data_IF_035937311034
#
_entry.id   IF_035937311034
#
_cell.length_a   1.000
_cell.length_b   1.000
_cell.length_c   1.000
_cell.angle_alpha   90.00
_cell.angle_beta   90.00
_cell.angle_gamma   90.00
#
_symmetry.space_group_name_H-M   'P 1'
#
loop_
_entity.id
_entity.type
_entity.pdbx_description
1 polymer ?
#
# COMPACT_ATOMS: atom_id res chain seq x y z
N UNK A 1 16.77 57.41 -33.95
CA UNK A 1 16.17 58.57 -33.00
C UNK A 1 15.45 58.17 -31.78
N UNK A 2 16.36 58.13 -30.96
CA UNK A 2 16.23 59.03 -29.34
C UNK A 2 15.39 59.80 -29.16
N UNK A 3 15.24 59.04 -27.76
CA UNK A 3 15.72 58.91 -26.40
C UNK A 3 15.10 58.11 -25.58
N UNK A 4 15.72 57.21 -24.76
CA UNK A 4 16.70 57.29 -23.42
C UNK A 4 16.37 58.27 -22.74
N UNK A 5 16.61 57.60 -20.84
CA UNK A 5 17.10 58.44 -19.97
C UNK A 5 16.06 57.98 -18.89
N UNK A 6 15.63 57.34 -17.48
CA UNK A 6 17.11 56.90 -16.70
C UNK A 6 16.64 56.54 -15.62
N UNK A 7 16.85 55.97 -14.68
CA UNK A 7 18.19 55.92 -13.37
C UNK A 7 16.90 55.43 -12.00
N UNK A 8 17.04 54.41 -11.76
CA UNK A 8 17.05 53.94 -10.11
C UNK A 8 17.46 54.42 -9.66
N UNK A 9 17.86 54.58 -7.53
CA UNK A 9 17.74 53.27 -6.93
C UNK A 9 17.33 53.87 -5.33
N UNK A 10 17.13 52.22 -4.91
CA UNK A 10 17.63 52.41 -3.72
C UNK A 10 17.23 52.87 -1.80
N UNK A 11 16.75 51.84 -1.53
CA UNK A 11 16.56 52.34 0.13
C UNK A 11 16.32 50.81 0.94
N UNK A 12 16.94 49.73 1.27
CA UNK A 12 17.98 49.47 2.53
C UNK A 12 16.37 49.85 3.71
N UNK A 13 16.52 49.24 4.36
CA UNK A 13 17.04 47.73 5.04
C UNK A 13 16.37 47.64 6.36
N UNK A 14 16.39 46.35 6.41
CA UNK A 14 15.66 45.83 7.74
C UNK A 14 16.34 44.18 8.19
N UNK A 15 17.18 44.23 8.44
CA UNK A 15 17.88 43.14 9.14
C UNK A 15 17.57 43.52 10.56
N UNK A 16 17.01 42.60 11.53
CA UNK A 16 17.16 41.99 12.72
C UNK A 16 16.57 41.06 12.95
N UNK A 17 16.84 39.86 14.17
CA UNK A 17 16.20 39.65 15.02
C UNK A 17 15.21 38.11 14.92
N UNK A 18 15.53 37.04 14.61
CA UNK A 18 14.38 35.75 14.84
C UNK A 18 15.29 34.32 14.82
N UNK A 19 16.04 34.15 14.66
CA UNK A 19 16.67 32.59 14.92
C UNK A 19 16.61 32.34 16.72
N UNK A 20 15.22 31.93 16.13
CA UNK A 20 14.62 31.21 17.59
C UNK A 20 13.82 29.79 17.16
N UNK A 21 14.62 28.65 17.26
CA UNK A 21 13.93 27.47 17.37
C UNK A 21 12.35 27.01 16.84
N UNK A 22 12.57 26.25 15.92
CA UNK A 22 11.40 25.49 15.81
C UNK A 22 12.12 24.06 15.14
N UNK A 23 13.41 23.69 15.58
CA UNK A 23 13.49 22.44 14.87
C UNK A 23 13.49 21.54 16.70
N UNK A 24 11.64 21.20 16.30
CA UNK A 24 11.12 20.30 17.18
C UNK A 24 9.98 19.94 16.05
N UNK A 25 10.48 18.84 15.32
CA UNK A 25 10.39 17.61 15.06
C UNK A 25 11.26 16.67 15.19
N UNK A 26 11.50 16.07 17.10
CA UNK A 26 11.71 15.30 17.33
C UNK A 26 11.98 13.77 16.59
N UNK A 27 12.89 13.65 15.90
CA UNK A 27 13.36 12.49 16.25
C UNK A 27 13.03 11.57 17.07
N UNK A 28 12.21 10.65 16.75
CA UNK A 28 11.64 9.55 17.35
C UNK A 28 12.90 8.50 17.47
N UNK A 29 13.65 8.86 18.32
CA UNK A 29 14.90 7.46 18.36
C UNK A 29 15.30 6.31 17.88
N UNK A 30 15.73 6.61 16.31
CA UNK A 30 16.69 5.56 16.09
C UNK A 30 17.89 6.35 17.01
N UNK A 31 17.86 5.72 18.12
CA UNK A 31 18.86 5.64 19.01
C UNK A 31 19.99 4.74 18.04
N UNK A 32 20.82 5.43 17.27
CA UNK A 32 22.08 4.92 16.78
C UNK A 32 22.60 3.99 18.05
N UNK A 33 22.30 2.73 16.96
CA UNK A 33 23.29 1.69 17.38
C UNK A 33 24.21 1.78 16.90
N UNK A 34 25.33 2.28 17.81
CA UNK A 34 26.85 2.20 17.51
C UNK A 34 27.27 1.05 16.93
N UNK A 35 27.75 0.96 15.90
CA UNK A 35 28.04 0.20 14.89
C UNK A 35 28.82 -1.30 15.29
N UNK A 36 29.31 -0.79 16.87
CA UNK A 36 30.00 -1.82 17.23
C UNK A 36 29.57 -2.68 18.50
N UNK A 37 28.37 -2.74 18.84
CA UNK A 37 27.32 -3.62 19.55
C UNK A 37 27.04 -4.62 18.84
N UNK A 38 27.89 -5.75 18.98
CA UNK A 38 27.13 -6.93 18.01
C UNK A 38 26.09 -7.16 18.87
N UNK A 39 24.67 -7.14 18.24
CA UNK A 39 23.60 -7.29 18.58
C UNK A 39 23.18 -8.79 18.70
N UNK A 40 23.13 -9.56 19.55
CA UNK A 40 22.74 -10.70 19.67
C UNK A 40 21.77 -11.54 18.43
N UNK A 41 21.45 -12.51 17.96
CA UNK A 41 20.57 -12.44 16.40
C UNK A 41 19.41 -12.88 17.52
N UNK A 42 19.00 -13.12 18.92
CA UNK A 42 17.89 -13.41 19.14
C UNK A 42 17.44 -11.76 19.94
N UNK A 43 18.14 -11.12 20.64
CA UNK A 43 17.83 -9.51 20.57
C UNK A 43 17.46 -9.13 19.36
N UNK A 44 17.83 -9.39 18.01
CA UNK A 44 17.71 -8.71 16.79
C UNK A 44 16.34 -9.09 16.47
N UNK A 45 15.92 -9.77 16.34
CA UNK A 45 14.46 -11.04 15.92
C UNK A 45 13.20 -10.24 16.90
N UNK A 46 14.02 -10.26 18.84
CA UNK A 46 12.41 -9.54 19.63
C UNK A 46 12.82 -8.03 18.51
N UNK A 47 13.50 -7.08 18.47
CA UNK A 47 13.30 -5.75 18.15
C UNK A 47 12.60 -5.64 17.03
N UNK A 48 12.89 -6.62 16.01
CA UNK A 48 11.68 -7.00 14.91
C UNK A 48 10.74 -7.05 15.14
N UNK A 49 10.23 -8.22 16.19
CA UNK A 49 8.83 -8.36 16.46
C UNK A 49 8.25 -7.34 17.07
N UNK A 50 8.81 -6.25 17.78
CA UNK A 50 8.13 -5.55 18.06
C UNK A 50 7.97 -4.34 17.81
N UNK A 51 8.67 -3.92 16.32
CA UNK A 51 8.83 -3.01 14.98
C UNK A 51 7.80 -3.58 14.53
N UNK A 52 7.68 -4.37 14.06
CA UNK A 52 6.19 -5.28 13.25
C UNK A 52 4.84 -4.88 13.70
N UNK A 53 4.81 -5.14 15.63
CA UNK A 53 3.70 -5.08 15.93
C UNK A 53 3.52 -3.78 15.85
N UNK A 54 4.09 -2.79 16.40
CA UNK A 54 3.94 -1.02 15.84
C UNK A 54 3.90 -0.81 14.57
N UNK A 55 3.86 -2.12 13.50
CA UNK A 55 3.69 -1.56 11.90
C UNK A 55 4.79 -0.85 11.35
N UNK A 56 6.00 -0.56 12.02
CA UNK A 56 7.12 0.15 12.00
C UNK A 56 8.24 -0.88 10.73
N UNK A 57 7.41 -0.94 9.55
CA UNK A 57 8.12 -2.35 8.99
C UNK A 57 9.27 -1.47 8.20
N UNK A 58 9.78 -0.36 8.02
CA UNK A 58 10.97 0.65 7.72
C UNK A 58 11.94 -0.22 8.79
N UNK A 59 11.93 0.18 10.21
CA UNK A 59 12.76 -0.08 11.13
C UNK A 59 12.81 -1.76 11.43
N UNK A 60 11.99 -2.24 11.37
CA UNK A 60 11.99 -3.86 10.80
C UNK A 60 13.03 -4.30 10.04
N UNK A 61 12.51 -4.10 8.60
CA UNK A 61 13.47 -3.82 7.88
C UNK A 61 15.07 -3.64 7.86
N UNK A 62 15.30 -2.66 8.36
CA UNK A 62 16.60 -2.23 9.14
C UNK A 62 17.22 -2.91 10.31
N UNK A 63 16.75 -3.56 10.91
CA UNK A 63 17.03 -4.26 12.05
C UNK A 63 17.22 -5.96 10.99
N UNK A 64 16.49 -6.59 10.28
CA UNK A 64 16.76 -7.54 9.54
C UNK A 64 18.03 -7.48 8.41
N UNK A 65 18.17 -6.60 8.05
CA UNK A 65 19.70 -6.10 7.16
C UNK A 65 20.58 -6.03 8.10
N UNK A 66 20.69 -5.30 9.28
CA UNK A 66 21.94 -5.30 9.97
C UNK A 66 22.03 -6.64 10.48
N UNK A 67 21.13 -7.41 11.16
CA UNK A 67 20.93 -9.10 11.22
C UNK A 67 21.62 -10.18 10.56
N UNK A 68 21.67 -9.72 9.19
CA UNK A 68 21.92 -10.51 8.10
C UNK A 68 23.00 -10.07 7.63
N UNK A 69 23.67 -9.06 7.85
CA UNK A 69 24.84 -8.40 7.85
C UNK A 69 25.79 -9.37 8.70
N UNK A 70 25.34 -9.38 10.29
CA UNK A 70 26.04 -9.99 11.15
C UNK A 70 26.30 -11.52 10.96
N UNK A 71 25.23 -12.06 10.92
CA UNK A 71 24.75 -13.30 10.71
C UNK A 71 24.32 -13.59 9.17
N UNK A 72 25.18 -13.81 7.92
CA UNK A 72 24.57 -13.88 6.75
C UNK A 72 24.58 -15.28 6.77
N UNK A 73 25.12 -16.30 7.26
CA UNK A 73 25.29 -18.17 6.97
C UNK A 73 23.91 -18.39 7.53
N UNK A 74 23.14 -17.77 8.65
CA UNK A 74 22.07 -18.21 9.18
C UNK A 74 20.52 -18.61 8.02
N UNK A 75 20.36 -20.08 7.56
CA UNK A 75 19.54 -20.19 6.92
C UNK A 75 18.38 -19.40 7.27
N UNK A 76 17.89 -19.72 8.77
CA UNK A 76 16.64 -19.71 8.98
C UNK A 76 15.98 -18.23 9.36
N UNK A 77 17.39 -17.23 9.47
CA UNK A 77 16.90 -16.05 9.38
C UNK A 77 16.92 -15.61 8.60
N UNK A 78 17.57 -15.67 7.08
CA UNK A 78 17.15 -15.99 5.45
C UNK A 78 15.76 -15.91 5.25
N UNK A 79 15.31 -16.82 5.63
CA UNK A 79 13.55 -17.55 5.64
C UNK A 79 12.92 -16.36 6.27
N UNK A 80 13.13 -16.02 7.39
CA UNK A 80 12.57 -15.00 8.02
C UNK A 80 12.32 -13.78 7.96
N UNK A 81 13.77 -13.12 6.83
CA UNK A 81 14.00 -11.86 6.43
C UNK A 81 12.70 -12.17 4.93
N UNK A 82 12.39 -13.08 4.31
CA UNK A 82 11.53 -13.32 3.01
C UNK A 82 10.80 -13.33 3.50
N UNK A 83 9.69 -13.66 4.24
CA UNK A 83 8.48 -13.86 4.81
C UNK A 83 8.41 -12.60 5.40
N UNK A 84 8.84 -12.44 6.03
CA UNK A 84 9.00 -10.49 6.52
C UNK A 84 8.47 -9.95 5.06
N UNK A 85 9.08 -9.66 4.22
CA UNK A 85 9.19 -9.18 3.06
C UNK A 85 7.88 -9.47 2.23
N UNK A 86 7.52 -10.59 2.35
CA UNK A 86 6.09 -10.94 1.86
C UNK A 86 4.80 -10.55 2.64
N UNK A 87 4.89 -10.80 4.09
CA UNK A 87 4.18 -9.95 5.15
C UNK A 87 3.84 -8.24 4.44
N UNK A 88 5.19 -7.58 4.75
CA UNK A 88 5.28 -6.40 4.67
C UNK A 88 4.59 -5.72 3.34
N UNK A 89 4.89 -6.99 1.74
CA UNK A 89 4.05 -6.52 0.53
C UNK A 89 2.68 -6.31 0.19
N UNK A 90 2.34 -7.31 1.77
CA UNK A 90 0.99 -7.68 1.37
C UNK A 90 0.06 -6.60 2.25
N UNK A 91 1.06 -6.14 3.68
CA UNK A 91 0.14 -4.93 4.11
C UNK A 91 0.06 -3.90 3.05
N UNK A 92 0.97 -3.75 2.78
CA UNK A 92 0.94 -2.49 1.88
C UNK A 92 -0.10 -2.20 0.46
N UNK A 93 0.22 -3.54 -0.38
CA UNK A 93 -1.39 -3.63 -1.05
C UNK A 93 -2.60 -3.25 -0.30
N UNK A 94 -2.77 -3.86 0.42
CA UNK A 94 -4.15 -3.53 1.77
C UNK A 94 -4.38 -2.14 1.99
N UNK A 95 -3.29 -1.76 2.19
CA UNK A 95 -3.14 -0.08 2.53
C UNK A 95 -3.43 0.47 1.11
N UNK A 96 -2.85 0.24 0.01
CA UNK A 96 -2.86 1.37 -1.03
C UNK A 96 -4.50 1.15 -1.76
N UNK A 97 -4.92 -0.22 -1.38
CA UNK A 97 -6.51 -0.66 -2.11
C UNK A 97 -7.33 0.51 -1.25
N UNK A 98 -7.22 0.13 0.56
CA UNK A 98 -7.86 0.81 1.19
C UNK A 98 -8.23 2.54 1.08
N UNK A 99 -6.65 2.91 0.57
CA UNK A 99 -6.53 4.08 0.14
C UNK A 99 -7.75 4.76 -0.55
N UNK A 100 -7.49 3.92 -1.85
CA UNK A 100 -8.29 3.97 -2.78
C UNK A 100 -9.89 3.87 -2.74
N UNK A 101 -10.36 2.86 -1.73
CA UNK A 101 -11.66 2.96 -1.53
C UNK A 101 -12.04 4.23 -0.77
N UNK A 102 -10.81 4.85 0.40
CA UNK A 102 -11.33 5.80 0.64
C UNK A 102 -11.68 7.11 -0.16
N UNK A 103 -11.00 7.33 -0.83
CA UNK A 103 -10.95 8.27 -2.05
C UNK A 103 -12.40 7.96 -2.83
N UNK A 104 -12.67 6.88 -3.11
CA UNK A 104 -14.07 6.61 -3.90
C UNK A 104 -14.95 6.66 -2.77
N UNK A 105 -15.16 6.92 -1.50
CA UNK A 105 -16.27 7.07 -0.59
C UNK A 105 -16.22 8.57 -0.43
N UNK A 106 -15.10 9.29 -0.44
CA UNK A 106 -15.32 10.55 -0.40
C UNK A 106 -15.63 10.95 -1.50
N UNK A 107 -15.17 10.90 -3.01
CA UNK A 107 -16.02 11.32 -3.98
C UNK A 107 -17.81 11.25 -3.82
N UNK A 108 -18.01 10.15 -3.59
CA UNK A 108 -19.53 9.83 -3.31
C UNK A 108 -20.20 10.63 -2.55
N UNK A 109 -19.49 11.00 -1.30
CA UNK A 109 -20.13 11.95 -0.16
C UNK A 109 -20.32 13.26 -1.14
N UNK A 110 -18.77 13.99 -1.27
CA UNK A 110 -19.11 14.85 -2.34
C UNK A 110 -20.34 15.53 -3.05
N UNK A 111 -20.25 13.62 -4.10
CA UNK A 111 -21.54 14.25 -5.00
C UNK A 111 -22.93 14.02 -4.02
N UNK A 112 -23.15 13.07 -3.17
CA UNK A 112 -24.57 13.41 -2.69
C UNK A 112 -24.86 14.97 -1.49
N UNK A 113 -23.69 15.27 -1.20
CA UNK A 113 -23.65 16.54 -0.63
C UNK A 113 -24.01 17.38 -1.61
N UNK A 114 -23.92 17.55 -2.66
CA UNK A 114 -23.93 18.67 -3.74
C UNK A 114 -25.13 18.40 -4.52
N UNK A 115 -25.21 17.19 -4.63
CA UNK A 115 -26.91 17.18 -5.20
C UNK A 115 -27.90 17.15 -4.31
N UNK A 116 -27.74 17.08 -2.89
CA UNK A 116 -28.69 17.54 -1.50
C UNK A 116 -29.15 19.06 -1.68
N UNK A 117 -28.46 19.61 -2.39
CA UNK A 117 -28.12 21.47 -2.20
C UNK A 117 -28.87 22.12 -3.65
N UNK A 118 -28.55 21.06 -4.81
CA UNK A 118 -28.82 21.61 -6.02
C UNK A 118 -29.00 19.95 -6.84
N UNK A 119 -30.67 20.12 -6.82
CA UNK A 119 -30.98 18.49 -7.51
C UNK A 119 -30.62 18.15 -8.72
N UNK A 120 -30.23 19.38 -9.81
CA UNK A 120 -29.95 19.84 -10.91
C UNK A 120 -28.39 19.02 -11.12
N UNK A 121 -27.85 19.01 -10.28
CA UNK A 121 -25.93 18.48 -10.73
C UNK A 121 -25.89 17.10 -10.47
N UNK A 122 -25.31 17.12 -11.81
CA UNK A 122 -25.03 15.69 -12.51
C UNK A 122 -24.18 15.16 -12.74
N UNK A 123 -22.49 16.07 -11.94
CA UNK A 123 -21.36 15.77 -11.69
C UNK A 123 -20.31 15.95 -12.15
N UNK A 124 -19.66 16.67 -11.77
CA UNK A 124 -17.78 17.21 -12.62
C UNK A 124 -17.11 15.87 -12.05
N UNK A 125 -17.23 14.91 -11.17
CA UNK A 125 -16.30 14.14 -10.68
C UNK A 125 -16.37 12.97 -11.49
N UNK A 126 -16.76 12.66 -12.42
CA UNK A 126 -16.83 11.35 -13.41
C UNK A 126 -15.30 10.78 -13.41
N UNK A 127 -14.31 12.11 -14.14
CA UNK A 127 -13.33 11.82 -14.42
C UNK A 127 -12.38 11.10 -13.26
N UNK A 128 -12.41 11.88 -11.97
CA UNK A 128 -11.96 11.40 -11.07
C UNK A 128 -12.49 10.06 -10.47
N UNK A 129 -13.67 9.59 -10.58
CA UNK A 129 -14.40 7.88 -10.46
C UNK A 129 -13.41 7.21 -11.45
N UNK A 130 -13.66 7.61 -12.59
CA UNK A 130 -13.28 6.28 -13.24
C UNK A 130 -11.35 6.36 -13.41
N UNK A 131 -10.90 7.05 -13.04
CA UNK A 131 -9.26 7.07 -12.75
C UNK A 131 -8.84 6.08 -11.22
N UNK A 132 -9.83 5.87 -10.29
CA UNK A 132 -9.94 5.57 -9.06
C UNK A 132 -10.60 4.02 -9.48
N UNK A 133 -11.38 3.85 -10.35
CA UNK A 133 -11.93 2.58 -10.78
C UNK A 133 -11.49 1.96 -11.41
N UNK A 134 -10.32 2.31 -12.31
CA UNK A 134 -9.26 1.81 -12.62
C UNK A 134 -8.18 1.33 -12.27
N UNK A 135 -7.85 2.10 -11.32
CA UNK A 135 -6.43 1.48 -10.36
C UNK A 135 -7.43 0.76 -9.42
N UNK A 136 -8.45 0.76 -8.77
CA UNK A 136 -8.90 -0.55 -7.99
C UNK A 136 -8.78 -2.03 -9.04
N UNK A 137 -9.38 -2.05 -10.19
CA UNK A 137 -9.29 -2.73 -10.96
C UNK A 137 -7.94 -3.47 -11.32
N UNK A 138 -7.14 -2.34 -11.51
CA UNK A 138 -5.59 -2.90 -11.77
C UNK A 138 -4.62 -3.70 -10.24
N UNK A 139 -5.09 -3.15 -9.05
CA UNK A 139 -4.90 -3.28 -7.99
C UNK A 139 -5.31 -4.91 -7.75
N UNK A 140 -6.70 -4.86 -7.96
CA UNK A 140 -7.42 -6.06 -8.11
C UNK A 140 -6.95 -7.53 -8.74
N UNK A 141 -6.45 -7.37 -10.31
CA UNK A 141 -5.67 -7.97 -11.05
C UNK A 141 -4.76 -8.30 -10.28
N UNK A 142 -3.49 -7.91 -10.10
CA UNK A 142 -2.31 -8.05 -9.38
C UNK A 142 -2.31 -8.73 -7.79
N UNK A 143 -3.09 -8.61 -7.07
CA UNK A 143 -3.33 -9.25 -5.92
C UNK A 143 -4.23 -10.64 -6.62
N UNK A 144 -4.87 -10.40 -7.18
CA UNK A 144 -5.39 -12.10 -7.67
C UNK A 144 -4.06 -12.66 -8.19
N UNK A 145 -2.96 -12.65 -9.22
CA UNK A 145 -2.00 -13.03 -9.44
C UNK A 145 -1.16 -13.16 -8.43
N UNK A 146 -1.15 -12.60 -7.66
CA UNK A 146 -0.43 -12.97 -6.27
C UNK A 146 -0.94 -13.88 -5.01
N UNK A 147 -2.32 -14.46 -5.45
CA UNK A 147 -2.86 -15.30 -4.85
C UNK A 147 -3.50 -15.11 -3.83
N UNK A 148 -4.17 -13.68 -3.59
CA UNK A 148 -4.82 -12.68 -2.49
C UNK A 148 -6.03 -12.73 -2.58
N UNK A 149 -6.86 -13.45 -3.04
CA UNK A 149 -8.34 -13.62 -3.52
C UNK A 149 -9.08 -12.49 -2.45
N UNK A 150 -8.94 -13.09 -1.18
CA UNK A 150 -9.62 -12.02 -0.97
C UNK A 150 -9.47 -9.99 -0.98
N UNK A 151 -8.45 -10.09 -1.44
CA UNK A 151 -7.92 -8.60 -1.56
C UNK A 151 -7.98 -8.62 -3.10
N UNK A 152 -8.27 -9.54 -4.01
CA UNK A 152 -8.56 -9.00 -4.98
C UNK A 152 -9.76 -8.64 -5.33
N UNK A 153 -10.74 -9.32 -4.95
CA UNK A 153 -12.41 -9.84 -4.54
C UNK A 153 -12.66 -8.06 -4.10
N UNK A 154 -12.03 -8.01 -2.64
CA UNK A 154 -13.07 -6.74 -2.55
C UNK A 154 -12.13 -5.28 -3.18
N UNK A 155 -11.16 -5.18 -4.11
CA UNK A 155 -10.52 -4.65 -5.21
C UNK A 155 -11.35 -4.23 -6.36
N UNK A 156 -12.26 -5.60 -6.75
CA UNK A 156 -12.78 -5.54 -8.05
C UNK A 156 -13.91 -5.18 -7.92
N UNK A 157 -14.75 -5.70 -6.94
CA UNK A 157 -15.89 -5.38 -6.45
C UNK A 157 -16.10 -3.50 -6.30
N UNK A 158 -15.43 -2.85 -5.59
CA UNK A 158 -15.43 -1.71 -5.39
C UNK A 158 -14.94 -1.15 -6.69
N UNK A 159 -14.03 -1.34 -7.88
CA UNK A 159 -13.97 -0.86 -8.88
C UNK A 159 -15.06 -1.24 -9.83
N UNK A 160 -16.33 -1.56 -9.57
CA UNK A 160 -17.14 -1.46 -10.34
C UNK A 160 -18.29 -0.75 -10.19
N UNK A 161 -18.29 -0.85 -8.25
CA UNK A 161 -19.28 -0.06 -7.42
C UNK A 161 -19.00 1.38 -7.81
N UNK A 162 -17.44 1.97 -7.92
CA UNK A 162 -16.79 3.27 -8.10
C UNK A 162 -17.68 3.55 -9.79
N UNK A 163 -16.76 3.09 -10.50
CA UNK A 163 -17.38 3.12 -11.67
C UNK A 163 -17.76 1.67 -12.46
N UNK A 164 -18.78 1.50 -13.10
CA UNK A 164 -18.85 0.57 -14.22
C UNK A 164 -18.52 0.82 -15.53
N UNK A 165 -17.21 0.23 -16.54
CA UNK A 165 -16.50 0.28 -17.52
C UNK A 165 -16.31 -0.82 -18.45
N UNK A 166 -16.30 -1.18 -19.45
CA UNK A 166 -15.76 -2.22 -19.84
C UNK A 166 -14.57 -2.98 -19.34
N UNK A 167 -13.28 -1.94 -19.36
CA UNK A 167 -12.12 -2.39 -17.91
C UNK A 167 -12.53 -3.18 -16.88
N UNK A 168 -13.21 -2.18 -16.22
CA UNK A 168 -13.48 -2.36 -14.70
C UNK A 168 -14.64 -4.00 -14.83
N UNK A 169 -15.25 -4.01 -15.21
CA UNK A 169 -15.95 -5.36 -16.03
C UNK A 169 -15.82 -6.35 -16.02
N UNK A 170 -14.60 -6.29 -17.64
CA UNK A 170 -13.65 -7.37 -17.73
C UNK A 170 -13.04 -7.70 -16.59
N UNK A 171 -12.15 -6.66 -15.65
CA UNK A 171 -11.48 -7.33 -14.69
C UNK A 171 -12.38 -8.19 -13.81
N UNK A 172 -13.24 -7.68 -13.54
CA UNK A 172 -14.58 -8.60 -12.55
C UNK A 172 -14.58 -10.02 -13.17
N UNK A 173 -14.95 -9.70 -14.45
CA UNK A 173 -14.95 -11.18 -15.09
C UNK A 173 -14.15 -12.21 -15.24
N UNK A 174 -12.81 -11.17 -15.05
CA UNK A 174 -11.36 -12.34 -15.33
C UNK A 174 -11.70 -13.03 -13.77
N UNK A 175 -11.59 -12.60 -12.69
CA UNK A 175 -11.74 -13.26 -11.62
C UNK A 175 -12.67 -13.70 -11.55
N UNK A 176 -14.03 -13.79 -11.31
CA UNK A 176 -15.17 -14.52 -11.66
C UNK A 176 -14.46 -16.12 -12.27
N UNK A 177 -14.08 -15.70 -13.68
CA UNK A 177 -13.88 -16.98 -14.03
C UNK A 177 -12.50 -18.00 -13.55
N UNK A 178 -11.78 -16.98 -12.54
CA UNK A 178 -9.97 -17.28 -11.55
C UNK A 178 -11.06 -17.90 -10.57
N UNK A 179 -11.75 -17.45 -9.85
CA UNK A 179 -12.48 -18.43 -8.74
C UNK A 179 -13.14 -20.02 -9.08
N UNK A 180 -14.15 -19.60 -10.15
CA UNK A 180 -14.64 -20.91 -10.49
C UNK A 180 -13.40 -22.07 -11.04
N UNK A 181 -12.42 -21.76 -11.47
CA UNK A 181 -11.07 -22.37 -11.71
C UNK A 181 -10.29 -23.05 -10.57
N UNK A 182 -10.41 -22.37 -9.67
CA UNK A 182 -10.10 -22.70 -8.43
C UNK A 182 -11.14 -23.70 -7.36
N UNK A 183 -12.71 -23.06 -7.34
CA UNK A 183 -13.23 -24.02 -6.72
C UNK A 183 -13.32 -25.61 -7.63
N UNK A 184 -13.41 -25.34 -9.29
CA UNK A 184 -12.69 -26.94 -9.56
C UNK A 184 -11.94 -27.29 -9.29
N UNK A 185 -10.77 -26.89 -9.35
CA UNK A 185 -9.10 -27.99 -8.86
C UNK A 185 -9.50 -28.01 -7.34
N UNK A 186 -10.27 -27.25 -6.30
CA UNK A 186 -10.34 -27.84 -5.32
C UNK A 186 -11.55 -29.26 -5.23
N UNK A 187 -12.37 -29.03 -5.67
CA UNK A 187 -13.45 -30.28 -5.44
C UNK A 187 -12.83 -31.59 -6.53
N UNK A 188 -11.56 -31.20 -7.39
CA UNK A 188 -11.13 -32.52 -8.43
C UNK A 188 -9.90 -32.94 -7.50
N UNK A 189 -9.59 -32.34 -6.57
CA UNK A 189 -8.21 -32.78 -5.57
C UNK A 189 -9.11 -33.20 -3.84
N UNK A 190 -10.32 -33.05 -3.88
CA UNK A 190 -11.18 -34.03 -2.83
C UNK A 190 -11.57 -35.30 -3.43
N UNK A 191 -12.11 -35.26 -4.85
CA UNK A 191 -12.24 -36.50 -5.00
C UNK A 191 -11.27 -37.30 -5.73
N UNK A 192 -10.26 -36.99 -5.80
CA UNK A 192 -9.00 -37.83 -6.00
C UNK A 192 -8.77 -38.47 -4.54
N UNK A 193 -8.10 -37.77 -3.54
CA UNK A 193 -8.08 -38.30 -2.11
C UNK A 193 -9.44 -39.47 -1.76
N UNK A 194 -10.87 -38.98 -2.06
CA UNK A 194 -11.92 -39.85 -1.40
C UNK A 194 -11.61 -41.34 -2.48
N UNK A 195 -11.05 -41.26 -3.71
CA UNK A 195 -10.68 -42.67 -4.72
C UNK A 195 -9.67 -43.04 -4.04
N UNK A 196 -8.79 -42.19 -3.73
CA UNK A 196 -7.21 -42.92 -3.34
C UNK A 196 -7.44 -43.58 -1.91
N UNK A 197 -8.32 -43.49 -0.71
CA UNK A 197 -8.76 -44.10 0.08
C UNK A 197 -9.67 -44.49 0.03
N UNK A 198 -10.34 -45.00 -1.08
CA UNK A 198 -11.57 -46.19 -1.04
C UNK A 198 -10.50 -47.27 -1.88
N UNK A 199 -9.52 -47.17 -2.74
CA UNK A 199 -8.48 -48.05 -3.08
C UNK A 199 -7.50 -49.12 -1.72
N UNK A 200 -7.81 -48.20 -1.04
CA UNK A 200 -6.60 -49.29 0.02
C UNK A 200 -7.38 -49.92 1.39
N UNK A 201 -9.01 -49.91 1.11
CA UNK A 201 -9.95 -50.77 1.35
C UNK A 201 -10.04 -52.13 1.00
#
# INVERSE_FOLDING_TARGET
>A
MTRARLILPLLLLALLSGCGVNEFFASHGTNGLRSDQKMSLNAALQKVRSLERRRDWKGAEGVYRSALNQHGGNKKLKRRYLNFKARRQDYLARMEVNRLIRQANALKRKHYRRKAKDPSYNGEHWREAIQISKRLADKGLKAMQAGRSNLAERALEMSVRVHSNRTTRSAQQRFMEFKERQEFAELVRKGRKMADISSER
#
